data_IF_162835298017
#
_entry.id   IF_162835298017
#
_cell.length_a   1.000
_cell.length_b   1.000
_cell.length_c   1.000
_cell.angle_alpha   90.00
_cell.angle_beta   90.00
_cell.angle_gamma   90.00
#
_symmetry.space_group_name_H-M   'P 1'
#
loop_
_entity.id
_entity.type
_entity.pdbx_description
1 polymer ?
#
# COMPACT_ATOMS: atom_id res chain seq x y z
N UNK A 1 5.51 -3.80 -18.51
CA UNK A 1 5.42 -3.79 -17.00
C UNK A 1 3.50 -3.17 -16.96
N UNK A 2 2.41 -3.57 -16.79
CA UNK A 2 1.32 -3.14 -16.82
C UNK A 2 1.17 -2.28 -15.81
N UNK A 3 1.11 -0.83 -15.80
CA UNK A 3 0.70 -0.14 -14.96
C UNK A 3 -0.50 0.28 -14.44
N UNK A 4 -1.66 0.31 -15.42
CA UNK A 4 -2.88 0.01 -15.69
C UNK A 4 -3.38 -0.81 -14.44
N UNK A 5 -3.44 -1.83 -15.12
CA UNK A 5 -3.46 -3.43 -14.58
C UNK A 5 -3.25 -3.31 -13.09
N UNK A 6 -1.63 -2.82 -12.92
CA UNK A 6 -1.63 -2.63 -11.05
C UNK A 6 -2.26 -2.07 -10.53
N UNK A 7 -2.16 -0.62 -11.11
CA UNK A 7 -2.91 0.42 -9.97
C UNK A 7 -4.53 -0.01 -10.23
N UNK A 8 -5.14 -0.80 -11.09
CA UNK A 8 -6.64 -1.39 -11.00
C UNK A 8 -6.46 -2.14 -9.53
N UNK A 9 -5.38 -3.17 -9.34
CA UNK A 9 -5.54 -4.26 -8.40
C UNK A 9 -5.27 -3.47 -7.11
N UNK A 10 -4.85 -2.73 -6.78
CA UNK A 10 -4.37 -2.04 -5.86
C UNK A 10 -5.15 -0.92 -5.32
N UNK A 11 -5.83 -0.40 -6.31
CA UNK A 11 -7.34 0.36 -5.58
C UNK A 11 -8.16 -0.81 -5.47
N UNK A 12 -8.31 -1.67 -6.05
CA UNK A 12 -9.76 -2.23 -5.58
C UNK A 12 -9.59 -3.16 -4.54
N UNK A 13 -8.12 -3.58 -4.23
CA UNK A 13 -7.53 -4.11 -2.70
C UNK A 13 -7.91 -2.72 -1.86
N UNK A 14 -7.42 -2.00 -1.90
CA UNK A 14 -7.68 -0.42 -1.40
C UNK A 14 -9.18 -0.39 -0.87
N UNK A 15 -10.01 -0.47 -1.87
CA UNK A 15 -11.34 0.04 -2.10
C UNK A 15 -12.11 -1.39 -0.87
N UNK A 16 -11.60 -2.47 -0.62
CA UNK A 16 -11.96 -3.94 -0.15
C UNK A 16 -11.68 -3.70 1.53
N UNK A 17 -9.75 -3.10 1.46
CA UNK A 17 -9.21 -3.09 3.09
C UNK A 17 -9.78 -2.11 3.80
N UNK A 18 -10.28 -0.95 3.21
CA UNK A 18 -10.77 0.69 3.76
C UNK A 18 -12.17 -0.14 4.49
N UNK A 19 -12.46 -0.69 4.19
CA UNK A 19 -13.83 -1.51 5.16
C UNK A 19 -13.60 -1.85 6.50
N UNK A 20 -12.56 -2.16 6.88
CA UNK A 20 -11.87 -2.39 8.37
C UNK A 20 -11.29 -1.39 8.86
N UNK A 21 -11.27 0.20 8.51
CA UNK A 21 -10.87 1.17 9.08
C UNK A 21 -11.47 2.04 9.30
N UNK A 22 -10.97 3.01 10.27
CA UNK A 22 -11.65 4.36 10.63
C UNK A 22 -11.84 4.94 9.36
N UNK A 23 -12.48 6.30 9.40
CA UNK A 23 -12.07 7.62 8.12
C UNK A 23 -10.91 7.97 8.31
N UNK A 24 -10.24 8.35 9.32
CA UNK A 24 -9.42 8.77 9.77
C UNK A 24 -8.25 7.90 9.00
N UNK A 25 -8.06 6.88 9.31
CA UNK A 25 -7.37 5.91 8.97
C UNK A 25 -6.90 5.30 7.12
N UNK A 26 -8.39 5.37 6.68
CA UNK A 26 -8.12 5.78 5.32
C UNK A 26 -7.05 6.44 4.54
N UNK A 27 -7.34 7.25 4.89
CA UNK A 27 -6.11 8.02 4.35
C UNK A 27 -4.74 7.37 4.17
N UNK A 28 -4.34 7.00 5.64
CA UNK A 28 -2.89 6.29 5.59
C UNK A 28 -2.80 4.96 4.60
N UNK A 29 -3.74 4.27 4.66
CA UNK A 29 -3.79 3.10 3.43
C UNK A 29 -3.54 3.84 1.81
N UNK A 30 -4.05 4.91 1.81
CA UNK A 30 -3.72 5.68 0.49
C UNK A 30 -2.88 6.12 0.23
N UNK A 31 -2.08 6.69 1.26
CA UNK A 31 -0.70 6.99 1.19
C UNK A 31 0.23 5.83 0.67
N UNK A 32 -0.11 4.83 1.50
CA UNK A 32 0.76 3.28 1.57
C UNK A 32 0.67 2.91 -0.19
N UNK A 33 -0.89 2.81 -0.79
CA UNK A 33 -1.12 2.58 -2.36
C UNK A 33 -0.04 3.91 -3.02
N UNK A 34 -0.15 4.92 -2.67
CA UNK A 34 0.53 5.98 -3.81
C UNK A 34 2.15 5.18 -3.99
N UNK A 35 2.77 5.09 -2.37
CA UNK A 35 4.22 5.18 -2.73
C UNK A 35 3.66 3.40 -2.98
N UNK A 36 3.46 2.38 -3.01
CA UNK A 36 3.41 1.25 -4.00
C UNK A 36 3.38 1.18 -5.43
N UNK A 37 2.58 2.26 -5.62
CA UNK A 37 2.19 2.89 -7.13
C UNK A 37 4.13 3.73 -8.03
N UNK A 38 4.20 4.33 -7.01
CA UNK A 38 5.94 5.09 -7.33
C UNK A 38 7.10 4.18 -7.32
N UNK A 39 6.78 3.22 -6.88
CA UNK A 39 7.93 2.04 -6.66
C UNK A 39 7.48 1.07 -8.15
N UNK A 40 6.62 0.60 -8.04
CA UNK A 40 6.20 -0.04 -9.15
C UNK A 40 6.23 0.78 -10.94
N UNK A 41 6.38 2.31 -10.70
CA UNK A 41 6.51 3.03 -11.91
C UNK A 41 8.40 2.30 -11.80
N UNK A 42 8.54 2.52 -10.73
CA UNK A 42 10.15 1.89 -11.04
C UNK A 42 10.96 0.93 -10.56
N UNK A 43 10.14 -0.16 -11.02
CA UNK A 43 10.25 -1.32 -11.13
C UNK A 43 10.57 -1.83 -9.56
N UNK A 44 11.03 -1.42 -8.60
CA UNK A 44 11.56 -2.32 -7.92
C UNK A 44 10.41 -3.05 -6.83
N UNK A 45 8.88 -3.06 -6.84
CA UNK A 45 8.11 -3.87 -6.52
C UNK A 45 7.08 -4.93 -7.41
N UNK A 46 6.46 -5.85 -7.16
CA UNK A 46 5.65 -6.46 -7.76
C UNK A 46 4.33 -6.47 -7.98
N UNK A 47 3.53 -6.86 -8.33
CA UNK A 47 2.05 -6.87 -7.77
C UNK A 47 1.50 -7.66 -6.63
N UNK A 48 1.99 -9.21 -6.66
CA UNK A 48 1.60 -10.01 -5.52
C UNK A 48 2.48 -9.24 -3.63
N UNK A 49 3.63 -9.21 -4.07
CA UNK A 49 4.03 -8.69 -2.88
C UNK A 49 3.44 -7.18 -2.67
N UNK A 50 3.41 -6.28 -3.51
CA UNK A 50 2.47 -5.20 -2.85
C UNK A 50 1.28 -5.47 -2.57
N UNK A 51 -0.15 -6.18 -2.82
CA UNK A 51 -0.89 -6.62 -2.14
C UNK A 51 -0.93 -7.42 -0.98
N UNK A 52 0.05 -7.98 -0.56
CA UNK A 52 0.31 -8.61 0.77
C UNK A 52 0.61 -7.20 1.71
N UNK A 53 1.62 -6.51 1.08
CA UNK A 53 2.27 -4.98 2.18
C UNK A 53 0.95 -4.69 2.44
N UNK A 54 0.07 -4.06 1.51
CA UNK A 54 -1.68 -3.37 1.51
C UNK A 54 -2.21 -4.03 2.80
N UNK A 55 -2.28 -5.78 3.02
CA UNK A 55 -2.82 -6.59 3.52
C UNK A 55 -2.19 -5.99 5.20
N UNK A 56 -0.55 -6.33 5.09
CA UNK A 56 -0.36 -5.89 6.30
C UNK A 56 -0.25 -4.73 6.66
N UNK A 57 -0.45 -3.30 5.94
CA UNK A 57 -0.33 -1.98 6.46
C UNK A 57 -1.74 -1.66 6.62
N UNK A 58 -2.91 -2.54 6.24
CA UNK A 58 -4.15 -2.12 7.16
C UNK A 58 -4.16 -2.72 8.09
N UNK A 59 -3.27 -3.84 8.79
CA UNK A 59 -3.75 -4.45 9.94
C UNK A 59 -3.23 -3.38 10.91
N UNK A 60 -1.73 -2.84 10.50
CA UNK A 60 -0.88 -2.25 11.49
C UNK A 60 -1.70 -0.36 11.75
N UNK A 61 -2.15 -0.24 10.64
CA UNK A 61 -2.81 0.93 10.72
C UNK A 61 -4.12 1.02 11.63
N UNK A 62 -4.63 -0.10 11.69
CA UNK A 62 -6.10 0.00 12.36
C UNK A 62 -5.49 -0.53 13.85
N UNK A 63 -4.32 -0.56 14.27
CA UNK A 63 -4.05 -0.63 15.75
C UNK A 63 -2.71 0.38 15.96
N UNK A 64 -3.01 1.93 14.91
CA UNK A 64 -2.47 3.35 14.91
C UNK A 64 -0.94 3.46 14.71
N UNK A 65 -0.62 2.65 14.50
CA UNK A 65 0.53 2.65 13.13
C UNK A 65 1.12 3.52 12.31
N UNK A 66 2.34 4.12 11.77
CA UNK A 66 1.95 4.73 10.69
C UNK A 66 2.98 3.48 9.64
N UNK A 67 2.71 3.68 8.13
CA UNK A 67 3.51 2.72 7.80
C UNK A 67 4.20 3.21 6.46
N UNK A 68 5.05 2.83 6.32
CA UNK A 68 5.93 3.30 4.70
C UNK A 68 6.54 1.72 4.94
N UNK A 69 6.28 1.99 3.26
CA UNK A 69 6.65 0.53 2.63
C UNK A 69 7.76 0.95 2.19
N UNK A 70 8.97 -0.38 2.31
CA UNK A 70 10.16 -0.48 1.27
C UNK A 70 11.26 0.74 1.18
N UNK A 71 11.16 0.92 2.51
CA UNK A 71 12.65 1.59 3.21
C UNK A 71 14.02 0.77 3.38
N UNK A 72 15.13 1.94 2.28
CA UNK A 72 16.38 1.33 2.41
C UNK A 72 16.71 1.29 3.83
N UNK A 73 17.49 0.10 4.32
CA UNK A 73 18.09 0.05 5.44
C UNK A 73 19.04 0.68 5.99
N UNK A 74 19.92 1.58 4.73
CA UNK A 74 20.68 2.56 4.91
C UNK A 74 20.40 4.16 5.19
N UNK A 75 19.29 3.92 5.23
CA UNK A 75 18.37 5.12 5.88
C UNK A 75 17.95 5.42 6.86
N UNK A 76 17.84 4.22 8.01
CA UNK A 76 17.66 4.34 9.06
C UNK A 76 19.10 4.48 10.22
#
# INVERSE_FOLDING_TARGET
MNLEKFRNDVYEMCAKLSKHLKENDVAKLGYVRQQLIEMYKKNLVKINHSILELICATNLISRGYKVEVEKDVSDI
#
